data_IF_671437553528
#
_entry.id   IF_671437553528
#
_cell.length_a   1.000
_cell.length_b   1.000
_cell.length_c   1.000
_cell.angle_alpha   90.00
_cell.angle_beta   90.00
_cell.angle_gamma   90.00
#
_symmetry.space_group_name_H-M   'P 1'
#
loop_
_entity.id
_entity.type
_entity.pdbx_description
1 polymer ?
#
# COMPACT_ATOMS: atom_id res chain seq x y z
N UNK A 1 5.03 -21.33 1.79
CA UNK A 1 5.96 -22.63 1.24
C UNK A 1 7.10 -22.30 0.49
N UNK A 2 7.89 -23.09 0.58
CA UNK A 2 10.15 -22.44 -0.04
C UNK A 2 10.19 -23.80 -0.95
N UNK A 3 10.43 -23.30 -2.41
CA UNK A 3 11.18 -24.12 -3.19
C UNK A 3 12.30 -23.86 -3.47
N UNK A 4 13.23 -24.95 -3.96
CA UNK A 4 14.69 -24.20 -4.45
C UNK A 4 14.59 -24.89 -6.04
N UNK A 5 14.91 -23.59 -6.48
CA UNK A 5 14.64 -23.81 -8.41
C UNK A 5 15.75 -24.33 -9.22
N UNK A 6 17.33 -24.13 -8.44
CA UNK A 6 18.53 -23.94 -9.12
C UNK A 6 19.66 -24.21 -8.33
N UNK A 7 20.48 -25.13 -9.14
CA UNK A 7 21.83 -25.13 -8.49
C UNK A 7 22.78 -24.54 -7.61
N UNK A 8 21.89 -23.13 -7.72
CA UNK A 8 22.88 -21.61 -6.67
C UNK A 8 21.70 -21.49 -5.65
N UNK A 9 21.29 -22.35 -4.92
CA UNK A 9 20.31 -22.28 -3.66
C UNK A 9 19.39 -21.10 -3.70
N UNK A 10 18.85 -20.54 -4.70
CA UNK A 10 17.86 -19.42 -4.85
C UNK A 10 16.44 -19.87 -4.68
N UNK A 11 16.31 -19.35 -2.75
CA UNK A 11 15.02 -19.89 -2.42
C UNK A 11 14.20 -18.49 -2.94
N UNK A 12 12.45 -19.05 -2.97
CA UNK A 12 11.73 -18.21 -3.18
C UNK A 12 10.80 -18.36 -2.39
N UNK A 13 10.68 -17.59 -1.30
CA UNK A 13 9.21 -17.19 -0.47
C UNK A 13 8.15 -16.81 -0.70
N UNK A 14 7.13 -17.39 -1.13
CA UNK A 14 5.80 -16.65 -1.54
C UNK A 14 4.96 -16.41 0.19
N UNK A 15 5.06 -15.14 0.33
CA UNK A 15 4.63 -14.48 1.94
C UNK A 15 3.03 -13.70 0.68
N UNK A 16 2.36 -14.01 2.09
CA UNK A 16 0.92 -13.74 1.57
C UNK A 16 0.43 -13.22 2.84
N UNK A 17 -0.50 -11.66 2.87
CA UNK A 17 -0.83 -10.99 3.98
C UNK A 17 0.75 -10.76 4.93
N UNK A 18 -0.06 -9.89 5.85
CA UNK A 18 1.00 -9.38 6.82
C UNK A 18 0.56 -10.27 8.49
N UNK A 19 1.09 -10.45 9.35
CA UNK A 19 0.71 -11.07 10.30
C UNK A 19 0.36 -9.85 11.50
N UNK A 20 -0.98 -10.11 11.84
CA UNK A 20 -1.36 -8.87 12.51
C UNK A 20 -1.29 -8.20 13.84
N UNK A 21 -0.06 -8.95 14.31
CA UNK A 21 0.56 -8.34 15.66
C UNK A 21 1.87 -7.09 14.78
N UNK A 22 2.55 -7.94 13.70
CA UNK A 22 3.34 -6.83 12.95
C UNK A 22 2.93 -5.03 12.18
N UNK A 23 1.54 -4.57 12.90
CA UNK A 23 1.25 -3.78 12.29
C UNK A 23 1.78 -2.54 13.46
N UNK A 24 1.93 -2.57 14.20
CA UNK A 24 2.29 -1.52 15.43
C UNK A 24 3.58 -1.50 14.97
N UNK A 25 4.67 -2.78 14.74
CA UNK A 25 5.87 -2.44 13.89
C UNK A 25 5.99 -1.40 12.85
N UNK A 26 5.19 -1.58 11.70
CA UNK A 26 4.69 -0.65 10.57
C UNK A 26 4.86 0.50 10.93
N UNK A 27 3.38 0.53 11.91
CA UNK A 27 3.40 1.76 12.06
C UNK A 27 3.87 3.06 12.78
N UNK A 28 5.01 2.32 13.43
CA UNK A 28 6.47 2.94 14.51
C UNK A 28 7.35 3.41 13.22
N UNK A 29 7.28 2.43 12.09
CA UNK A 29 8.33 3.03 11.45
C UNK A 29 7.80 4.24 10.14
N UNK A 30 6.33 4.11 10.04
CA UNK A 30 6.06 5.21 9.06
C UNK A 30 6.37 6.32 9.59
N UNK A 31 5.71 6.47 11.72
CA UNK A 31 5.61 7.64 12.17
C UNK A 31 7.21 8.22 12.67
N UNK A 32 8.28 7.73 12.35
CA UNK A 32 9.66 7.98 12.34
C UNK A 32 10.06 8.41 10.52
N UNK A 33 9.44 7.99 9.67
CA UNK A 33 9.53 8.61 8.59
C UNK A 33 8.79 9.57 8.07
N UNK A 34 7.72 9.84 8.88
CA UNK A 34 6.35 10.60 8.39
C UNK A 34 6.99 12.31 7.96
N UNK A 35 8.04 12.53 8.03
CA UNK A 35 8.47 14.31 7.38
C UNK A 35 9.33 14.00 6.04
N UNK A 36 10.12 12.53 5.87
CA UNK A 36 11.23 12.25 5.26
C UNK A 36 10.38 11.62 3.62
N UNK A 37 8.95 10.69 4.17
CA UNK A 37 8.51 9.83 2.92
C UNK A 37 8.24 10.83 2.04
N UNK A 38 8.15 10.68 0.51
CA UNK A 38 7.59 11.21 -0.08
C UNK A 38 6.35 11.04 -0.26
N UNK A 39 4.99 11.45 0.43
CA UNK A 39 3.63 10.21 0.94
C UNK A 39 2.79 10.92 -0.44
N UNK A 40 3.23 12.67 -0.84
CA UNK A 40 2.08 13.28 -2.08
C UNK A 40 2.42 12.60 -3.53
N UNK A 41 3.52 12.15 -3.64
CA UNK A 41 3.83 11.28 -5.01
C UNK A 41 3.54 9.62 -4.69
N UNK A 42 3.04 8.66 -3.56
CA UNK A 42 2.74 7.63 -3.25
C UNK A 42 0.81 7.73 -3.58
N UNK A 43 0.07 8.77 -3.25
CA UNK A 43 -1.04 9.23 -3.33
C UNK A 43 -1.04 9.77 -5.18
N UNK A 44 -1.87 9.09 -5.89
CA UNK A 44 -2.11 9.20 -7.24
C UNK A 44 -3.39 10.29 -7.24
N UNK A 45 -4.53 9.68 -6.12
CA UNK A 45 -5.74 10.57 -6.70
C UNK A 45 -6.17 11.06 -4.95
N UNK A 46 -6.93 11.74 -4.97
CA UNK A 46 -8.00 11.75 -4.01
C UNK A 46 -9.44 12.41 -4.39
N UNK A 47 -10.22 11.86 -3.28
CA UNK A 47 -12.22 11.90 -3.57
C UNK A 47 -12.66 11.81 -2.45
N UNK A 48 -13.73 12.86 -2.72
CA UNK A 48 -14.38 13.11 -1.44
C UNK A 48 -15.30 11.82 -1.05
N UNK A 49 -15.71 11.90 0.01
CA UNK A 49 -17.00 10.56 0.70
C UNK A 49 -18.09 10.71 -0.25
N UNK A 50 -18.43 11.60 -1.11
CA UNK A 50 -19.22 11.61 -1.80
C UNK A 50 -19.42 10.95 -3.61
N UNK A 51 -17.92 10.76 -3.90
CA UNK A 51 -17.05 9.96 -4.64
C UNK A 51 -16.46 9.12 -4.58
N UNK A 52 -17.23 7.94 -3.29
CA UNK A 52 -16.37 6.84 -3.52
C UNK A 52 -16.43 5.81 -4.64
N UNK A 53 -17.56 5.84 -5.26
CA UNK A 53 -17.84 4.71 -6.35
C UNK A 53 -16.45 5.12 -7.37
N UNK A 54 -16.64 6.57 -7.31
CA UNK A 54 -15.43 6.61 -8.58
C UNK A 54 -13.99 6.53 -8.24
N UNK A 55 -13.60 6.61 -6.77
CA UNK A 55 -12.49 6.00 -6.01
C UNK A 55 -12.36 4.67 -5.92
N UNK A 56 -13.66 3.90 -6.12
CA UNK A 56 -12.77 2.40 -6.03
C UNK A 56 -12.73 2.27 -7.76
N UNK A 57 -13.78 2.51 -8.47
CA UNK A 57 -13.18 2.10 -9.79
C UNK A 57 -11.53 3.09 -10.48
N UNK A 58 -11.32 4.35 -10.19
CA UNK A 58 -9.83 5.01 -10.19
C UNK A 58 -8.88 3.63 -9.51
N UNK A 59 -9.13 3.59 -8.45
CA UNK A 59 -8.48 2.59 -7.86
C UNK A 59 -7.86 1.19 -8.68
N UNK A 60 -8.75 0.53 -9.26
CA UNK A 60 -9.12 -0.56 -10.49
C UNK A 60 -8.05 -0.07 -11.97
N UNK A 61 -7.85 1.13 -12.15
CA UNK A 61 -6.84 1.38 -13.37
C UNK A 61 -5.62 1.15 -12.95
N UNK A 62 -5.00 1.14 -14.66
CA UNK A 62 -3.38 1.69 -14.58
C UNK A 62 -3.02 2.62 -14.16
N UNK A 63 -3.85 3.77 -13.74
CA UNK A 63 -3.21 5.28 -14.29
C UNK A 63 -3.20 5.65 -12.63
N UNK A 64 -3.41 4.55 -11.54
CA UNK A 64 -3.06 4.76 -10.34
C UNK A 64 -2.36 4.05 -9.45
N UNK A 65 -1.86 4.29 -8.08
CA UNK A 65 -0.76 3.88 -7.65
C UNK A 65 -1.53 3.69 -6.19
N UNK A 66 -2.20 4.84 -5.05
CA UNK A 66 -2.92 4.93 -4.57
C UNK A 66 -4.04 5.83 -4.22
N UNK A 67 -5.48 5.63 -4.31
CA UNK A 67 -6.35 6.45 -4.17
C UNK A 67 -6.47 6.63 -2.86
N UNK A 68 -7.14 7.75 -2.30
CA UNK A 68 -7.67 7.97 -1.15
C UNK A 68 -9.15 8.88 -1.23
N UNK A 69 -9.52 8.04 -0.25
CA UNK A 69 -11.46 8.78 0.11
C UNK A 69 -10.94 9.78 1.62
N UNK A 70 -11.08 10.93 0.73
CA UNK A 70 -10.80 11.38 2.06
C UNK A 70 -11.96 12.36 2.36
N UNK A 71 -13.28 12.12 4.01
CA UNK A 71 -14.13 12.17 3.97
C UNK A 71 -14.16 14.15 4.60
N UNK A 72 -12.91 14.72 4.97
CA UNK A 72 -12.79 15.90 5.32
C UNK A 72 -12.72 16.80 3.66
N UNK A 73 -12.61 16.58 2.52
CA UNK A 73 -12.79 16.87 1.04
C UNK A 73 -14.00 17.32 1.04
N UNK A 74 -13.99 18.52 0.38
CA UNK A 74 -15.67 19.19 -0.25
C UNK A 74 -16.25 18.50 -1.43
#
# INVERSE_FOLDING_TARGET
MSVYLNSRNLRIVGMTNHAHNKYKLVMEMMLRHKDTFPWERLFSHRFPLAQAEQAVKASMTRESMKVVIDPWME
#
